data_IF_371210537157
#
_entry.id   IF_371210537157
#
_cell.length_a   1.000
_cell.length_b   1.000
_cell.length_c   1.000
_cell.angle_alpha   90.00
_cell.angle_beta   90.00
_cell.angle_gamma   90.00
#
_symmetry.space_group_name_H-M   'P 1'
#
loop_
_entity.id
_entity.type
_entity.pdbx_description
1 polymer ?
#
# COMPACT_ATOMS: atom_id res chain seq x y z
N UNK A 1 7.22 11.83 0.79
CA UNK A 1 6.86 10.30 0.54
C UNK A 1 6.21 9.58 -0.37
N UNK A 2 5.38 10.01 -1.83
CA UNK A 2 5.51 9.41 -2.96
C UNK A 2 7.15 9.33 -3.19
N UNK A 3 7.95 10.30 -3.15
CA UNK A 3 9.64 9.91 -3.67
C UNK A 3 10.49 9.35 -2.54
N UNK A 4 9.96 9.18 -1.39
CA UNK A 4 10.26 7.87 -0.60
C UNK A 4 9.83 6.55 -0.99
N UNK A 5 8.51 5.72 -1.69
CA UNK A 5 8.54 4.59 -2.41
C UNK A 5 9.13 4.67 -3.58
N UNK A 6 9.22 5.73 -4.12
CA UNK A 6 10.15 5.77 -5.40
C UNK A 6 11.18 5.84 -5.09
N UNK A 7 11.85 6.24 -4.44
CA UNK A 7 13.29 6.02 -4.40
C UNK A 7 14.13 4.72 -3.40
N UNK A 8 13.26 4.11 -2.81
CA UNK A 8 13.37 2.66 -2.40
C UNK A 8 12.90 1.60 -3.48
N UNK A 9 12.05 2.01 -4.43
CA UNK A 9 12.12 1.11 -5.33
C UNK A 9 12.99 1.07 -6.47
N UNK A 10 13.76 2.26 -6.77
CA UNK A 10 15.00 2.86 -7.64
C UNK A 10 16.02 1.97 -6.55
N UNK A 11 16.12 2.54 -5.78
CA UNK A 11 17.74 1.78 -5.09
C UNK A 11 17.45 0.22 -4.97
N UNK A 12 16.04 -0.27 -4.36
CA UNK A 12 16.20 -2.16 -4.60
C UNK A 12 15.87 -2.74 -6.12
N UNK A 13 15.66 -2.03 -6.89
CA UNK A 13 15.65 -2.05 -8.16
C UNK A 13 17.45 -2.29 -8.92
N UNK A 14 18.08 -1.57 -8.54
CA UNK A 14 19.90 -1.13 -8.65
C UNK A 14 20.48 -2.42 -8.24
N UNK A 15 19.96 -2.77 -7.14
CA UNK A 15 20.60 -4.02 -6.43
C UNK A 15 20.26 -5.27 -6.85
N UNK A 16 19.07 -5.21 -7.76
CA UNK A 16 18.42 -6.85 -8.51
C UNK A 16 17.89 -6.49 -9.56
N UNK A 17 18.36 -5.34 -10.57
CA UNK A 17 18.29 -5.36 -12.16
C UNK A 17 17.96 -6.50 -12.73
N UNK A 18 19.18 -7.64 -12.73
CA UNK A 18 18.83 -8.91 -13.20
C UNK A 18 17.62 -9.85 -13.16
N UNK A 19 16.44 -9.41 -12.11
CA UNK A 19 15.46 -9.56 -11.98
C UNK A 19 14.49 -9.27 -12.58
N UNK A 20 13.20 -10.09 -13.36
CA UNK A 20 12.30 -9.62 -14.20
C UNK A 20 11.42 -9.09 -13.13
N UNK A 21 10.87 -7.83 -13.70
CA UNK A 21 9.75 -6.77 -13.32
C UNK A 21 9.17 -7.27 -12.16
N UNK A 22 8.00 -8.34 -12.49
CA UNK A 22 7.27 -9.16 -11.55
C UNK A 22 7.84 -9.80 -10.43
N UNK A 23 8.84 -10.68 -10.47
CA UNK A 23 9.60 -10.67 -9.30
C UNK A 23 9.92 -9.55 -8.37
N UNK A 24 10.28 -8.90 -9.28
CA UNK A 24 11.38 -7.78 -8.22
C UNK A 24 10.01 -6.86 -7.54
N UNK A 25 8.75 -6.84 -8.05
CA UNK A 25 7.94 -6.31 -7.16
C UNK A 25 7.43 -7.18 -6.23
N UNK A 26 7.19 -8.04 -6.35
CA UNK A 26 7.31 -9.21 -5.15
C UNK A 26 8.32 -9.06 -3.99
N UNK A 27 9.29 -9.16 -4.52
CA UNK A 27 10.44 -9.07 -3.53
C UNK A 27 10.85 -7.87 -2.99
N UNK A 28 10.18 -6.45 -3.50
CA UNK A 28 10.36 -5.10 -2.78
C UNK A 28 9.32 -4.91 -2.02
N UNK A 29 8.30 -5.57 -2.46
CA UNK A 29 7.47 -5.86 -1.09
C UNK A 29 7.47 -6.46 -0.06
N UNK A 30 8.92 -7.48 0.16
CA UNK A 30 8.86 -8.34 1.05
C UNK A 30 10.08 -7.43 1.91
N UNK A 31 11.32 -6.65 0.97
CA UNK A 31 12.11 -6.50 1.34
C UNK A 31 12.52 -4.98 1.30
N UNK A 32 11.75 -4.52 0.56
CA UNK A 32 11.80 -2.69 -0.25
C UNK A 32 12.12 -2.20 1.57
N UNK A 33 13.06 -1.11 1.80
CA UNK A 33 13.59 -0.78 2.39
C UNK A 33 14.47 -1.28 4.07
N UNK A 34 14.31 -2.45 3.63
CA UNK A 34 15.18 -2.77 4.63
C UNK A 34 16.74 -2.19 4.94
N UNK A 35 17.24 -2.63 6.18
CA UNK A 35 18.59 -2.22 6.30
C UNK A 35 19.24 -2.97 6.34
N UNK A 36 18.74 -4.40 6.22
CA UNK A 36 18.99 -5.74 6.39
C UNK A 36 19.72 -6.23 5.31
N UNK A 37 20.95 -6.80 4.97
CA UNK A 37 21.55 -7.32 3.74
C UNK A 37 21.05 -8.90 3.25
N UNK A 38 20.33 -8.68 2.68
CA UNK A 38 19.16 -9.60 2.16
C UNK A 38 19.86 -10.21 0.61
N UNK A 39 20.23 -11.68 0.77
CA UNK A 39 20.35 -12.48 -0.18
C UNK A 39 19.70 -12.63 -0.87
N UNK A 40 19.28 -12.39 -2.62
CA UNK A 40 18.42 -12.60 -3.26
C UNK A 40 19.21 -13.27 -4.69
N UNK A 41 18.95 -14.21 -4.48
CA UNK A 41 19.33 -14.81 -5.96
C UNK A 41 18.09 -15.24 -7.07
N UNK A 42 18.81 -14.62 -8.14
CA UNK A 42 17.82 -14.84 -9.38
C UNK A 42 16.94 -16.45 -9.73
N UNK A 43 17.92 -17.21 -9.64
CA UNK A 43 17.57 -18.86 -9.42
C UNK A 43 16.39 -19.10 -8.83
N UNK A 44 16.70 -18.37 -7.19
CA UNK A 44 15.90 -18.81 -6.33
C UNK A 44 14.26 -18.66 -6.25
N UNK A 45 13.05 -19.65 -6.41
CA UNK A 45 11.85 -18.87 -5.83
C UNK A 45 11.87 -18.09 -4.84
N UNK A 46 10.50 -17.11 -4.59
CA UNK A 46 10.07 -16.49 -3.89
C UNK A 46 10.02 -17.39 -2.27
N UNK A 47 9.73 -18.55 -2.37
CA UNK A 47 9.66 -19.04 -1.66
C UNK A 47 10.90 -19.42 -0.95
N UNK A 48 12.04 -20.39 -1.58
CA UNK A 48 13.22 -20.79 -1.15
C UNK A 48 14.02 -19.25 -0.22
N UNK A 49 14.07 -18.34 -1.15
CA UNK A 49 14.13 -16.81 -0.68
C UNK A 49 13.61 -16.83 1.19
N UNK A 50 12.25 -16.71 0.95
CA UNK A 50 11.51 -16.57 2.05
C UNK A 50 12.01 -17.28 3.32
N UNK A 51 12.25 -18.52 3.06
CA UNK A 51 12.63 -19.91 4.00
C UNK A 51 14.05 -19.70 4.11
N UNK A 52 14.97 -18.95 3.57
CA UNK A 52 16.28 -19.05 3.97
C UNK A 52 16.36 -17.86 5.22
N UNK A 53 15.88 -16.70 4.94
CA UNK A 53 15.59 -15.44 5.63
C UNK A 53 14.76 -15.24 6.68
N UNK A 54 13.97 -16.24 6.79
CA UNK A 54 12.73 -15.93 7.93
C UNK A 54 12.23 -17.33 8.69
N UNK A 55 12.99 -18.22 8.24
CA UNK A 55 12.90 -19.55 8.91
C UNK A 55 13.90 -19.95 9.01
N UNK A 56 15.18 -20.20 8.08
CA UNK A 56 16.42 -20.79 8.37
C UNK A 56 17.35 -20.02 9.33
N UNK A 57 17.18 -18.65 9.09
CA UNK A 57 17.72 -17.01 9.49
C UNK A 57 17.26 -16.50 10.70
N UNK A 58 16.14 -16.91 10.73
CA UNK A 58 14.65 -15.34 11.44
C UNK A 58 15.32 -15.12 12.90
N UNK A 59 16.73 -15.93 13.30
CA UNK A 59 16.67 -15.11 14.82
C UNK A 59 17.55 -13.70 14.25
N UNK A 60 18.47 -13.85 13.05
CA UNK A 60 19.42 -12.78 12.70
C UNK A 60 18.19 -11.73 12.48
N UNK A 61 17.04 -11.88 11.70
CA UNK A 61 16.13 -10.91 11.24
C UNK A 61 16.18 -10.31 12.52
N UNK A 62 15.12 -11.50 13.41
CA UNK A 62 14.41 -10.52 14.64
C UNK A 62 15.64 -9.50 15.53
N UNK A 63 16.37 -9.75 15.30
CA UNK A 63 17.44 -9.10 16.51
C UNK A 63 18.06 -8.12 15.43
N UNK A 64 17.85 -8.38 14.39
CA UNK A 64 17.75 -6.86 13.41
C UNK A 64 16.71 -5.96 13.92
N UNK A 65 15.91 -6.58 14.23
CA UNK A 65 14.43 -4.99 13.91
C UNK A 65 14.73 -3.96 15.19
N UNK A 66 14.79 -2.57 14.72
CA UNK A 66 15.45 -1.43 15.50
C UNK A 66 14.37 -0.45 15.39
N UNK A 67 13.96 0.46 16.41
CA UNK A 67 14.43 -0.37 17.80
C UNK A 67 13.55 -1.71 18.46
N UNK A 68 14.71 -2.12 19.30
CA UNK A 68 14.36 -3.79 19.82
C UNK A 68 12.42 -3.78 20.97
N UNK A 69 12.31 -2.76 20.99
CA UNK A 69 10.90 -2.55 21.72
C UNK A 69 10.27 -2.62 20.66
N UNK A 70 9.86 -2.46 19.78
CA UNK A 70 8.70 -2.50 18.54
C UNK A 70 8.30 -4.01 18.74
N UNK A 71 8.87 -4.62 18.92
CA UNK A 71 8.81 -6.31 18.90
C UNK A 71 8.07 -6.41 20.23
N UNK A 72 8.03 -5.62 21.60
CA UNK A 72 7.16 -5.46 22.10
C UNK A 72 5.62 -5.56 22.11
N UNK A 73 4.87 -5.55 23.60
CA UNK A 73 3.60 -5.26 23.66
C UNK A 73 3.70 -3.73 23.99
N UNK A 74 3.01 -2.27 23.92
CA UNK A 74 1.90 -2.38 22.83
C UNK A 74 2.17 -2.18 21.64
N UNK A 75 3.61 -1.88 21.14
CA UNK A 75 4.25 -1.88 19.55
C UNK A 75 3.76 -2.74 18.88
N UNK A 76 3.97 -3.92 18.70
CA UNK A 76 4.05 -5.38 18.09
C UNK A 76 2.38 -5.44 18.04
N UNK A 77 1.51 -5.45 18.85
CA UNK A 77 0.64 -6.00 18.41
C UNK A 77 -0.41 -4.86 18.11
N UNK A 78 -0.24 -3.63 17.92
CA UNK A 78 -0.40 -2.32 17.27
C UNK A 78 0.00 -2.53 15.46
N UNK A 79 1.12 -2.63 15.29
CA UNK A 79 1.54 -2.77 13.95
C UNK A 79 1.38 -3.65 13.52
N UNK A 80 0.98 -4.92 13.65
CA UNK A 80 0.52 -6.18 13.14
C UNK A 80 -1.02 -5.94 13.26
N UNK A 81 -1.91 -4.71 14.21
CA UNK A 81 -2.91 -4.63 13.21
C UNK A 81 -3.02 -3.67 12.33
N UNK A 82 -2.19 -2.95 12.30
CA UNK A 82 -2.06 -1.95 11.32
C UNK A 82 -1.74 -2.78 10.15
N UNK A 83 -0.90 -3.63 10.05
CA UNK A 83 -0.38 -4.23 8.37
C UNK A 83 -1.28 -5.07 8.44
N UNK A 84 -1.99 -6.06 8.92
CA UNK A 84 -3.13 -6.62 8.64
C UNK A 84 -3.91 -6.29 8.23
N UNK A 85 -4.51 -5.23 8.79
CA UNK A 85 -6.02 -4.27 8.39
C UNK A 85 -5.79 -3.69 6.97
N UNK A 86 -6.92 -2.37 7.31
CA UNK A 86 -7.41 -1.79 6.16
C UNK A 86 -6.60 -0.07 6.72
N UNK A 87 -5.78 -0.49 7.97
CA UNK A 87 -5.40 0.94 8.21
C UNK A 87 -6.28 2.14 8.63
N UNK A 88 -7.27 2.36 8.84
CA UNK A 88 -8.56 2.86 9.40
C UNK A 88 -7.88 3.45 10.86
N UNK A 89 -7.63 4.31 11.68
CA UNK A 89 -7.16 4.57 12.43
C UNK A 89 -8.20 3.91 13.60
N UNK A 90 -9.21 4.03 13.61
CA UNK A 90 -10.12 3.58 14.71
C UNK A 90 -10.09 1.79 14.61
N UNK A 91 -10.26 1.32 13.70
CA UNK A 91 -9.66 0.21 13.25
C UNK A 91 -8.73 -0.63 13.47
N UNK A 92 -7.57 0.45 13.91
CA UNK A 92 -6.21 -0.25 14.17
C UNK A 92 -6.18 -0.65 15.87
N UNK A 93 -6.61 1.03 16.38
CA UNK A 93 -7.20 0.79 18.15
C UNK A 93 -7.74 -1.07 18.25
N UNK A 94 -8.94 -0.74 17.24
CA UNK A 94 -10.07 -1.22 17.93
C UNK A 94 -9.74 -3.12 18.14
N UNK A 95 -8.35 -3.04 16.46
CA UNK A 95 -7.88 -4.35 16.22
C UNK A 95 -6.53 -4.46 17.57
N UNK A 96 -6.50 -3.65 17.95
CA UNK A 96 -5.10 -4.05 19.09
C UNK A 96 -5.56 -3.59 20.51
N UNK A 97 -6.93 -3.58 20.68
CA UNK A 97 -7.39 -3.91 21.79
C UNK A 97 -6.66 -2.35 22.80
N UNK A 98 -6.69 -1.55 22.10
CA UNK A 98 -5.86 -0.22 22.77
C UNK A 98 -6.87 0.96 22.70
N UNK A 99 -7.15 2.14 23.66
CA UNK A 99 -7.91 3.13 23.72
C UNK A 99 -7.20 3.96 23.45
N UNK A 100 -8.14 5.14 22.61
CA UNK A 100 -7.63 6.43 21.95
C UNK A 100 -6.06 6.92 22.64
N UNK A 101 -6.58 7.11 23.99
CA UNK A 101 -5.39 7.85 24.16
C UNK A 101 -3.77 7.23 24.51
N UNK A 102 -3.65 6.24 24.51
CA UNK A 102 -2.61 5.67 23.98
C UNK A 102 -2.70 4.83 22.39
N UNK A 103 -3.33 4.40 21.50
CA UNK A 103 -3.65 5.08 20.28
C UNK A 103 -2.32 6.05 19.71
N UNK A 104 -3.14 7.30 19.76
CA UNK A 104 -2.28 8.26 19.29
C UNK A 104 -1.21 8.49 19.98
N UNK A 105 -0.77 7.80 20.96
CA UNK A 105 0.49 7.92 21.42
C UNK A 105 1.60 7.31 20.91
N UNK A 106 1.21 6.26 20.45
CA UNK A 106 2.07 5.17 19.76
C UNK A 106 1.91 5.84 18.42
N UNK A 107 1.18 6.49 17.72
CA UNK A 107 1.15 7.01 16.50
C UNK A 107 2.10 8.07 16.41
N UNK A 108 2.48 8.82 17.21
CA UNK A 108 3.03 10.08 17.39
C UNK A 108 4.59 9.81 17.58
N UNK A 109 4.68 8.68 18.05
CA UNK A 109 6.48 7.77 18.49
C UNK A 109 6.52 7.20 17.28
N UNK A 110 5.92 6.39 16.68
CA UNK A 110 6.14 5.48 15.28
C UNK A 110 6.38 6.30 14.00
N UNK A 111 5.21 7.43 14.58
CA UNK A 111 6.01 8.63 13.38
C UNK A 111 7.47 8.98 13.49
N UNK A 112 7.55 9.75 14.50
CA UNK A 112 8.89 10.30 15.02
C UNK A 112 10.33 9.22 14.56
N UNK A 113 9.49 7.92 15.26
CA UNK A 113 10.74 6.77 14.55
C UNK A 113 10.51 6.44 12.82
N UNK A 114 10.24 7.30 12.21
CA UNK A 114 9.56 6.89 10.66
C UNK A 114 9.38 5.89 10.06
N UNK A 115 8.68 4.90 10.92
CA UNK A 115 7.87 3.83 10.92
C UNK A 115 7.02 3.58 10.04
N UNK A 116 6.03 4.58 10.52
CA UNK A 116 4.61 5.02 9.72
C UNK A 116 4.51 5.98 9.66
N UNK A 117 3.08 6.92 8.77
CA UNK A 117 2.67 8.37 8.56
C UNK A 117 1.28 8.27 8.49
N UNK A 118 0.08 9.16 8.77
CA UNK A 118 -0.90 9.31 8.32
C UNK A 118 -1.13 9.81 7.28
N UNK A 119 -1.74 9.11 6.06
CA UNK A 119 -2.13 9.62 4.84
C UNK A 119 -4.01 10.02 5.35
N UNK A 120 -3.89 11.76 5.11
CA UNK A 120 -4.77 12.11 5.15
C UNK A 120 -5.94 11.99 4.87
N UNK A 121 -7.09 11.61 4.67
CA UNK A 121 -8.24 11.15 4.04
C UNK A 121 -8.46 12.84 3.24
N UNK A 122 -9.04 12.62 1.83
CA UNK A 122 -9.05 13.54 0.69
C UNK A 122 -10.71 13.53 0.49
N UNK A 123 -11.30 13.29 1.42
CA UNK A 123 -12.86 13.48 1.74
C UNK A 123 -12.98 14.90 1.89
N UNK A 124 -14.03 15.37 1.48
CA UNK A 124 -14.25 17.15 1.65
C UNK A 124 -15.30 17.10 2.95
N UNK A 125 -14.78 17.86 4.12
CA UNK A 125 -15.48 18.27 4.97
C UNK A 125 -17.47 17.85 5.06
N UNK A 126 -18.05 17.39 5.46
CA UNK A 126 -19.27 17.07 6.00
C UNK A 126 -19.96 18.36 6.20
N UNK A 127 -19.22 19.11 6.90
CA UNK A 127 -19.67 20.92 7.37
C UNK A 127 -19.02 22.03 6.75
N UNK A 128 -20.30 22.90 6.22
CA UNK A 128 -19.63 23.60 5.37
C UNK A 128 -19.57 25.31 5.90
N UNK A 129 -20.61 25.57 7.30
CA UNK A 129 -19.89 26.04 8.15
C UNK A 129 -20.40 25.58 9.54
N UNK A 130 -20.15 26.35 10.46
CA UNK A 130 -19.79 26.32 11.96
C UNK A 130 -21.27 25.44 12.75
N UNK A 131 -22.14 26.19 12.20
CA UNK A 131 -23.43 26.33 12.96
C UNK A 131 -24.56 24.79 12.39
N UNK A 132 -23.70 24.84 11.09
CA UNK A 132 -24.77 23.39 10.13
C UNK A 132 -24.99 22.09 11.01
N UNK A 133 -25.86 21.80 11.54
CA UNK A 133 -26.33 20.35 12.23
C UNK A 133 -25.89 19.62 10.78
N UNK A 134 -25.07 17.79 11.50
CA UNK A 134 -25.02 16.84 10.28
C UNK A 134 -26.68 16.42 10.19
N UNK A 135 -26.86 15.57 9.08
CA UNK A 135 -27.55 15.02 8.79
C UNK A 135 -27.62 13.84 9.92
N UNK A 136 -28.74 13.17 11.08
CA UNK A 136 -29.03 12.20 11.91
C UNK A 136 -28.00 11.26 11.49
N UNK A 137 -27.99 10.87 10.61
CA UNK A 137 -27.56 9.36 9.65
C UNK A 137 -25.76 9.68 9.78
N UNK A 138 -25.43 10.93 9.74
CA UNK A 138 -23.60 11.56 9.41
C UNK A 138 -23.48 11.61 10.75
N UNK A 139 -23.77 11.68 11.84
CA UNK A 139 -23.44 12.06 13.30
C UNK A 139 -22.35 11.32 13.90
N UNK A 140 -22.09 10.37 13.51
CA UNK A 140 -21.48 8.91 13.99
C UNK A 140 -20.00 8.98 12.87
N UNK A 141 -20.24 9.58 12.16
CA UNK A 141 -18.99 9.08 10.82
C UNK A 141 -17.95 10.46 10.99
N UNK A 142 -16.85 9.87 10.95
CA UNK A 142 -15.89 10.63 11.24
C UNK A 142 -14.66 10.44 10.18
N UNK A 143 -14.28 11.79 9.47
CA UNK A 143 -13.31 11.50 8.23
C UNK A 143 -11.95 11.65 8.61
N UNK A 144 -11.52 9.67 9.00
CA UNK A 144 -10.65 9.59 9.80
C UNK A 144 -9.19 9.43 8.88
N UNK A 145 -7.74 9.41 9.05
CA UNK A 145 -6.86 9.28 8.13
C UNK A 145 -6.80 8.01 8.34
N UNK A 146 -5.77 7.22 7.18
CA UNK A 146 -5.46 5.88 7.48
C UNK A 146 -3.71 5.63 8.02
N UNK A 147 -3.26 4.87 8.76
CA UNK A 147 -1.98 4.72 9.28
C UNK A 147 -1.34 3.61 7.61
N UNK A 148 -0.39 4.01 7.23
CA UNK A 148 0.64 3.64 6.46
C UNK A 148 2.09 3.43 7.09
N UNK A 149 2.66 2.41 6.52
CA UNK A 149 3.82 2.53 6.75
C UNK A 149 5.68 2.68 6.09
N UNK A 150 5.97 3.17 6.33
CA UNK A 150 6.75 4.13 5.54
C UNK A 150 7.94 2.86 4.69
N UNK A 151 8.21 1.64 5.03
CA UNK A 151 8.95 0.94 4.35
C UNK A 151 7.96 0.08 4.01
N UNK A 152 8.13 -1.11 3.10
CA UNK A 152 7.39 -2.31 2.45
C UNK A 152 8.14 -3.57 3.24
N UNK A 153 9.28 -3.56 3.85
CA UNK A 153 9.71 -4.83 4.89
C UNK A 153 8.70 -4.72 6.36
N UNK A 154 9.15 -3.05 6.90
CA UNK A 154 8.64 -3.17 8.41
C UNK A 154 6.91 -3.61 8.08
N UNK A 155 6.13 -3.47 7.33
CA UNK A 155 4.83 -3.49 7.11
C UNK A 155 4.62 -5.44 6.66
N UNK A 156 5.67 -6.34 5.76
CA UNK A 156 6.06 -7.58 5.51
C UNK A 156 6.25 -8.10 6.67
N UNK A 157 6.92 -7.44 7.83
CA UNK A 157 7.61 -8.16 9.25
C UNK A 157 6.43 -8.19 10.15
N UNK A 158 5.71 -6.93 9.93
CA UNK A 158 4.40 -7.04 10.96
C UNK A 158 3.27 -7.87 10.14
N UNK A 159 3.02 -8.24 9.49
CA UNK A 159 1.49 -8.75 9.10
C UNK A 159 2.06 -10.08 8.57
N UNK A 160 3.45 -10.73 8.45
CA UNK A 160 3.68 -12.06 7.99
C UNK A 160 4.78 -12.88 8.80
N UNK A 161 5.64 -11.96 9.37
CA UNK A 161 6.58 -12.53 10.38
C UNK A 161 6.45 -12.15 12.22
N UNK A 162 6.36 -11.26 12.21
CA UNK A 162 6.31 -10.84 13.45
C UNK A 162 4.66 -12.08 14.40
N UNK A 163 3.38 -12.60 14.01
CA UNK A 163 2.96 -12.91 14.23
C UNK A 163 3.30 -14.20 14.58
N UNK A 164 4.07 -15.05 13.99
CA UNK A 164 4.59 -16.29 13.87
C UNK A 164 6.00 -16.45 14.30
N UNK A 165 6.36 -15.28 15.41
CA UNK A 165 7.75 -15.20 15.53
C UNK A 165 8.19 -16.76 16.86
N UNK A 166 7.26 -17.06 17.44
CA UNK A 166 7.04 -18.59 18.03
C UNK A 166 7.66 -19.63 17.49
N UNK A 167 6.93 -19.30 16.39
CA UNK A 167 6.55 -20.82 16.05
C UNK A 167 8.15 -21.29 14.45
N UNK A 168 8.19 -19.82 14.12
CA UNK A 168 10.03 -19.71 13.53
C UNK A 168 11.02 -20.09 14.33
N UNK A 169 10.84 -19.45 15.51
CA UNK A 169 12.23 -19.23 16.61
C UNK A 169 12.28 -21.33 16.67
N UNK A 170 11.05 -21.86 16.86
CA UNK A 170 11.22 -23.14 16.84
C UNK A 170 11.40 -24.41 15.74
N UNK A 171 11.54 -22.89 14.28
CA UNK A 171 11.23 -23.55 12.89
C UNK A 171 10.36 -24.08 12.06
N UNK A 172 8.96 -24.19 13.43
CA UNK A 172 7.77 -24.07 12.54
C UNK A 172 7.21 -23.52 11.40
N UNK A 173 6.99 -23.79 10.70
CA UNK A 173 6.98 -22.72 9.16
C UNK A 173 5.27 -22.67 8.64
N UNK A 174 4.59 -23.83 8.81
CA UNK A 174 3.58 -24.52 8.47
C UNK A 174 1.99 -23.36 8.11
N UNK A 175 2.29 -22.31 9.38
CA UNK A 175 1.39 -21.63 9.70
C UNK A 175 1.47 -19.94 8.97
N UNK A 176 2.86 -19.89 9.36
CA UNK A 176 3.37 -18.83 8.49
C UNK A 176 3.31 -19.03 6.89
N UNK A 177 3.13 -20.10 6.54
CA UNK A 177 3.32 -20.08 5.01
C UNK A 177 2.05 -20.47 4.68
N UNK A 178 1.17 -20.65 5.37
CA UNK A 178 -0.69 -20.75 4.94
C UNK A 178 -0.93 -19.18 5.45
N UNK A 179 -1.04 -18.27 6.05
CA UNK A 179 -1.02 -17.11 6.34
C UNK A 179 -0.36 -16.09 4.81
N UNK A 180 1.16 -16.71 4.33
CA UNK A 180 1.68 -16.00 3.35
C UNK A 180 0.86 -16.15 2.22
N UNK A 181 0.50 -17.58 1.75
CA UNK A 181 0.21 -17.80 0.56
C UNK A 181 -1.38 -17.30 0.28
N UNK A 182 -2.46 -16.80 1.45
CA UNK A 182 -3.67 -16.55 1.89
C UNK A 182 -3.30 -15.31 1.67
N UNK A 183 -2.53 -14.47 1.66
CA UNK A 183 -2.53 -12.68 1.98
C UNK A 183 -1.41 -12.11 1.37
N UNK A 184 -0.63 -12.77 0.70
CA UNK A 184 0.46 -11.88 0.24
C UNK A 184 0.05 -11.09 -1.52
N UNK A 185 -0.85 -11.78 -1.76
CA UNK A 185 -1.74 -11.23 -2.67
C UNK A 185 -2.34 -10.10 -2.75
N UNK A 186 -2.54 -9.42 -1.46
CA UNK A 186 -2.94 -8.03 -0.61
C UNK A 186 -1.77 -7.25 -0.15
N UNK A 187 -0.63 -7.97 0.40
CA UNK A 187 0.51 -6.98 0.81
C UNK A 187 1.33 -6.32 -0.84
N UNK A 188 0.83 -7.43 -2.05
CA UNK A 188 1.83 -6.71 -3.38
C UNK A 188 0.67 -5.77 -4.17
N UNK A 189 -1.01 -6.08 -4.23
CA UNK A 189 -1.36 -5.45 -4.29
C UNK A 189 -1.14 -3.80 -3.60
N UNK A 190 -1.55 -3.79 -2.44
CA UNK A 190 -0.66 -2.26 -1.52
C UNK A 190 0.10 -1.87 -2.19
N UNK A 191 1.54 -1.91 -2.12
CA UNK A 191 2.56 -1.65 -2.99
C UNK A 191 2.25 -1.51 -4.25
N UNK A 192 1.92 -2.01 -5.05
CA UNK A 192 1.63 -1.70 -6.38
C UNK A 192 0.90 -0.52 -6.78
N UNK A 193 -0.63 -0.37 -5.42
CA UNK A 193 -1.21 0.84 -5.73
C UNK A 193 -0.24 2.09 -5.25
N UNK A 194 0.43 2.67 -5.08
CA UNK A 194 1.39 3.35 -4.15
C UNK A 194 2.58 3.28 -5.28
N UNK A 195 3.26 2.44 -5.80
CA UNK A 195 4.17 2.70 -6.97
C UNK A 195 3.24 3.31 -8.06
N UNK A 196 2.19 2.60 -8.18
CA UNK A 196 1.30 3.37 -9.54
C UNK A 196 0.89 4.62 -9.21
N UNK A 197 0.64 5.59 -8.00
CA UNK A 197 0.69 6.69 -7.25
C UNK A 197 1.68 7.30 -8.03
N UNK A 198 2.59 6.86 -7.80
CA UNK A 198 4.31 7.15 -8.07
C UNK A 198 4.76 7.79 -9.66
N UNK A 199 4.13 6.60 -10.56
CA UNK A 199 4.54 6.36 -12.43
C UNK A 199 3.29 7.44 -12.32
N UNK A 200 1.77 7.39 -11.83
CA UNK A 200 1.18 8.62 -12.47
C UNK A 200 2.07 10.04 -12.13
N UNK A 201 2.32 10.38 -11.49
CA UNK A 201 2.75 11.52 -11.20
C UNK A 201 4.18 11.39 -11.99
N UNK A 202 4.99 10.72 -12.39
CA UNK A 202 6.04 10.65 -13.41
C UNK A 202 5.54 10.73 -14.33
N UNK A 203 4.23 10.43 -14.96
CA UNK A 203 3.68 10.43 -16.26
C UNK A 203 3.44 12.28 -16.68
N UNK A 204 3.16 12.55 -15.43
CA UNK A 204 2.93 14.17 -15.32
C UNK A 204 4.09 15.27 -15.08
N UNK A 205 5.05 14.68 -14.72
CA UNK A 205 6.93 15.30 -15.45
C UNK A 205 6.19 15.68 -13.10
N UNK A 206 6.05 14.76 -12.52
CA UNK A 206 5.97 15.63 -10.98
C UNK A 206 5.51 16.45 -10.73
N UNK A 207 4.90 17.03 -11.94
CA UNK A 207 3.74 18.23 -11.34
C UNK A 207 2.18 18.10 -10.76
N UNK A 208 1.83 16.64 -10.09
CA UNK A 208 0.75 16.38 -9.40
C UNK A 208 0.57 17.05 -8.36
N UNK A 209 -0.57 18.70 -8.71
CA UNK A 209 -0.83 18.91 -7.05
C UNK A 209 -1.16 18.68 -6.06
N UNK A 210 -1.82 17.22 -6.25
CA UNK A 210 -2.36 16.19 -5.22
C UNK A 210 -2.36 14.98 -5.90
N UNK A 211 -1.89 13.98 -4.91
CA UNK A 211 -1.72 12.46 -5.67
C UNK A 211 -1.78 11.75 -4.04
N UNK A 212 -2.44 10.23 -3.87
CA UNK A 212 -2.92 9.44 -2.99
C UNK A 212 -3.92 8.69 -3.43
N UNK A 213 -4.42 8.09 -2.19
CA UNK A 213 -5.69 6.68 -2.18
C UNK A 213 -6.95 7.94 -2.00
N UNK A 214 -8.00 7.65 -1.67
CA UNK A 214 -9.35 8.52 -1.48
C UNK A 214 -10.00 7.15 -0.76
N UNK A 215 -10.80 7.49 0.08
CA UNK A 215 -12.03 7.05 0.91
C UNK A 215 -13.12 7.85 1.17
N UNK A 216 -14.18 7.50 1.31
CA UNK A 216 -15.51 7.92 1.85
C UNK A 216 -16.49 7.46 2.43
N UNK A 217 -17.35 8.18 3.09
CA UNK A 217 -18.76 7.99 3.86
C UNK A 217 -19.22 6.86 3.31
N UNK A 218 -19.02 6.73 1.90
CA UNK A 218 -20.17 5.72 0.63
C UNK A 218 -19.60 3.73 0.71
N UNK A 219 -18.49 3.99 1.37
CA UNK A 219 -17.46 2.72 1.19
C UNK A 219 -17.29 2.93 0.10
N UNK A 220 -17.00 3.47 -0.45
CA UNK A 220 -16.23 3.67 -1.77
C UNK A 220 -14.53 4.19 -1.44
N UNK A 221 -13.45 3.24 -2.20
CA UNK A 221 -11.92 3.68 -2.17
C UNK A 221 -11.08 3.68 -3.10
N UNK A 222 -10.74 4.70 -3.92
CA UNK A 222 -10.26 4.90 -5.27
C UNK A 222 -8.50 4.49 -4.31
N UNK A 223 -7.86 3.53 -5.55
CA UNK A 223 -6.62 3.45 -5.20
C UNK A 223 -5.78 4.44 -5.73
N UNK A 224 -6.27 5.28 -6.64
CA UNK A 224 -5.72 6.71 -7.07
C UNK A 224 -6.70 7.51 -7.10
N UNK A 225 -5.95 8.61 -6.18
CA UNK A 225 -7.18 10.67 -6.99
C UNK A 225 -6.15 11.52 -6.71
N UNK A 226 -5.93 11.83 -7.83
CA UNK A 226 -5.06 12.74 -7.89
C UNK A 226 -4.96 14.26 -8.74
N UNK A 227 -5.24 15.42 -8.76
CA UNK A 227 -4.88 16.75 -8.63
C UNK A 227 -4.06 17.19 -9.99
N UNK A 228 -3.87 17.76 -11.35
CA UNK A 228 -3.19 18.18 -12.04
C UNK A 228 -3.43 19.50 -11.44
N UNK A 229 -1.76 20.34 -12.76
CA UNK A 229 -1.56 21.43 -12.35
C UNK A 229 -2.37 22.31 -12.68
N UNK A 230 -3.06 21.68 -13.58
CA UNK A 230 -4.94 22.64 -14.48
C UNK A 230 -6.03 22.19 -13.82
N UNK A 231 -5.96 21.72 -12.40
CA UNK A 231 -6.66 21.54 -11.61
C UNK A 231 -7.91 20.49 -12.59
N UNK A 232 -7.39 19.56 -13.04
CA UNK A 232 -8.03 18.40 -13.77
C UNK A 232 -8.14 17.29 -12.39
N UNK A 233 -9.19 16.38 -12.46
CA UNK A 233 -8.99 15.62 -10.86
C UNK A 233 -8.75 14.55 -12.21
N UNK A 234 -8.42 13.20 -11.22
CA UNK A 234 -7.99 11.81 -12.22
C UNK A 234 -8.40 11.09 -10.58
N UNK A 235 -9.05 9.80 -11.49
CA UNK A 235 -9.58 8.73 -10.31
C UNK A 235 -9.04 7.63 -11.20
N UNK A 236 -8.49 6.40 -9.99
CA UNK A 236 -7.70 5.27 -10.78
C UNK A 236 -7.80 4.42 -10.15
N UNK A 237 -7.56 2.90 -10.45
CA UNK A 237 -7.65 1.78 -10.27
C UNK A 237 -6.64 1.03 -10.40
N UNK A 238 -6.22 0.22 -9.48
CA UNK A 238 -4.91 -0.53 -9.53
C UNK A 238 -5.55 -2.49 -9.36
N UNK A 239 -5.10 -3.29 -10.32
CA UNK A 239 -4.76 -4.28 -10.55
C UNK A 239 -3.31 -5.38 -10.24
N UNK A 240 -3.30 -5.71 -9.53
CA UNK A 240 -2.15 -7.11 -9.21
C UNK A 240 -2.17 -7.98 -9.47
N UNK A 241 -3.02 -8.55 -10.84
CA UNK A 241 -3.19 -9.97 -11.39
C UNK A 241 -3.01 -10.51 -11.86
N UNK A 242 -2.62 -11.81 -12.01
CA UNK A 242 -2.27 -12.58 -13.67
C UNK A 242 -3.47 -12.96 -14.52
N UNK A 243 -4.28 -11.27 -14.56
CA UNK A 243 -5.49 -11.57 -15.26
C UNK A 243 -5.36 -10.27 -15.82
N UNK A 244 -5.68 -9.96 -17.58
CA UNK A 244 -5.92 -8.29 -18.22
C UNK A 244 -7.23 -8.28 -17.43
N UNK A 245 -7.01 -6.39 -17.45
CA UNK A 245 -8.00 -5.78 -17.27
C UNK A 245 -9.27 -5.76 -18.15
N UNK A 246 -10.44 -6.02 -17.99
CA UNK A 246 -11.55 -5.74 -18.78
C UNK A 246 -12.45 -4.53 -18.96
N UNK A 247 -13.06 -4.29 -20.00
CA UNK A 247 -13.71 -2.85 -19.84
C UNK A 247 -15.24 -2.52 -18.45
N UNK A 248 -14.82 -3.75 -17.67
CA UNK A 248 -15.97 -3.91 -16.58
C UNK A 248 -15.02 -3.49 -15.73
N UNK A 249 -13.75 -3.18 -15.14
CA UNK A 249 -13.07 -2.28 -13.99
C UNK A 249 -13.41 -1.15 -14.34
N UNK A 250 -13.19 -0.47 -16.12
CA UNK A 250 -13.84 1.00 -16.00
C UNK A 250 -15.01 1.19 -15.48
N UNK A 251 -15.75 0.28 -16.17
CA UNK A 251 -17.39 0.90 -15.95
C UNK A 251 -17.60 0.98 -14.02
N UNK A 252 -17.21 -0.17 -13.72
CA UNK A 252 -17.14 0.05 -11.90
C UNK A 252 -16.51 1.11 -11.82
N UNK A 253 -15.55 1.74 -11.84
CA UNK A 253 -14.34 3.07 -11.43
C UNK A 253 -15.63 4.14 -12.06
N UNK A 254 -16.00 4.16 -12.63
CA UNK A 254 -16.71 5.20 -13.37
C UNK A 254 -18.33 5.03 -12.75
N UNK A 255 -19.04 4.43 -11.90
CA UNK A 255 -19.77 4.14 -11.18
C UNK A 255 -20.20 4.42 -9.85
N UNK A 256 -18.97 4.25 -9.60
CA UNK A 256 -18.43 4.23 -8.51
C UNK A 256 -17.73 5.67 -7.77
N UNK A 257 -17.54 6.32 -8.99
CA UNK A 257 -16.96 8.06 -8.78
C UNK A 257 -18.54 8.77 -8.95
N UNK A 258 -19.19 7.95 -9.57
CA UNK A 258 -20.60 8.71 -9.86
C UNK A 258 -21.08 8.88 -7.54
N UNK A 259 -21.52 7.36 -7.26
CA UNK A 259 -21.71 7.38 -6.24
C UNK A 259 -20.87 8.49 -4.91
N UNK A 260 -19.38 8.71 -5.53
CA UNK A 260 -18.84 9.58 -4.27
C UNK A 260 -19.10 10.65 -4.93
N UNK A 261 -19.84 11.59 -5.51
CA UNK A 261 -19.86 12.65 -6.40
C UNK A 261 -18.66 13.06 -6.86
N UNK A 262 -17.72 12.38 -7.59
CA UNK A 262 -16.62 12.81 -8.08
C UNK A 262 -16.59 13.24 -9.40
N UNK A 263 -16.21 13.80 -9.95
CA UNK A 263 -16.63 14.32 -11.76
C UNK A 263 -15.00 14.34 -12.45
N UNK A 264 -14.44 12.89 -12.09
CA UNK A 264 -13.09 12.92 -12.86
C UNK A 264 -13.40 13.00 -14.36
N UNK A 265 -12.13 14.29 -14.48
CA UNK A 265 -11.75 14.29 -16.09
C UNK A 265 -10.90 13.26 -16.51
N UNK A 266 -10.22 12.29 -16.00
CA UNK A 266 -9.41 11.56 -16.60
C UNK A 266 -9.52 10.67 -15.88
N UNK A 267 -9.80 9.13 -16.31
CA UNK A 267 -9.29 7.93 -15.62
C UNK A 267 -8.14 7.00 -16.35
N UNK A 268 -7.37 6.65 -14.98
CA UNK A 268 -6.27 5.88 -14.68
C UNK A 268 -6.29 4.88 -14.12
N UNK A 269 -5.90 3.34 -15.23
CA UNK A 269 -5.92 2.29 -15.18
C UNK A 269 -5.12 1.72 -14.71
N UNK A 270 -4.43 0.97 -13.59
CA UNK A 270 -2.78 -0.01 -14.11
C UNK A 270 -3.27 -1.30 -13.91
N UNK A 271 -1.96 -1.97 -14.63
CA UNK A 271 -2.26 -3.38 -14.62
C UNK A 271 -1.32 -4.44 -14.30
N UNK A 272 -1.09 -5.15 -13.73
CA UNK A 272 0.02 -6.59 -13.69
C UNK A 272 0.35 -6.97 -15.09
N UNK A 273 -0.91 -7.70 -15.40
CA UNK A 273 -1.09 -8.56 -16.89
C UNK A 273 -1.54 -8.21 -18.09
N UNK A 274 -1.94 -6.71 -17.93
CA UNK A 274 -2.18 -5.86 -19.11
C UNK A 274 -3.47 -5.21 -19.67
N UNK A 275 -4.12 -5.02 -20.65
CA UNK A 275 -5.42 -5.05 -20.97
C UNK A 275 -5.88 -5.47 -22.03
N UNK A 276 -7.54 -5.94 -22.03
CA UNK A 276 -8.22 -6.30 -23.33
C UNK A 276 -8.26 -5.13 -24.59
N UNK A 277 -7.45 -6.01 -25.36
CA UNK A 277 -8.02 -5.24 -26.96
C UNK A 277 -9.23 -3.79 -26.83
N UNK A 278 -10.19 -4.06 -26.37
CA UNK A 278 -11.29 -3.62 -26.09
C UNK A 278 -11.05 -1.85 -25.15
N UNK A 279 -10.36 -2.75 -24.31
CA UNK A 279 -10.29 -1.01 -23.32
C UNK A 279 -9.05 -0.72 -24.60
N UNK A 280 -7.68 -1.59 -24.73
CA UNK A 280 -6.83 -0.60 -25.63
C UNK A 280 -7.06 -0.06 -26.41
N UNK A 281 -8.28 -0.21 -27.20
CA UNK A 281 -9.16 0.53 -28.21
C UNK A 281 -9.74 1.89 -27.80
N UNK A 282 -10.28 2.02 -26.50
CA UNK A 282 -10.52 2.92 -26.13
C UNK A 282 -9.37 3.79 -25.14
N UNK A 283 -8.26 4.00 -25.37
CA UNK A 283 -7.39 4.88 -25.09
C UNK A 283 -7.85 6.19 -25.47
N UNK A 284 -7.17 7.45 -24.71
CA UNK A 284 -7.50 8.59 -25.23
C UNK A 284 -6.77 9.66 -23.94
N UNK A 285 -7.21 11.05 -24.15
CA UNK A 285 -6.68 11.78 -23.43
C UNK A 285 -7.39 11.89 -21.78
N UNK A 286 -8.74 11.20 -22.08
CA UNK A 286 -9.52 10.94 -20.79
C UNK A 286 -9.05 9.41 -19.90
N UNK A 287 -8.43 8.84 -20.48
CA UNK A 287 -8.44 7.18 -20.53
C UNK A 287 -6.65 7.05 -20.29
N UNK A 288 -6.26 6.88 -19.36
CA UNK A 288 -4.94 6.43 -19.35
C UNK A 288 -4.92 5.00 -18.76
N UNK A 289 -3.83 4.12 -19.41
CA UNK A 289 -3.66 2.66 -18.94
C UNK A 289 -2.36 2.68 -18.97
N UNK A 290 -1.91 2.09 -18.08
CA UNK A 290 -0.45 1.15 -17.25
C UNK A 290 0.50 0.57 -16.95
N UNK A 291 0.58 -0.67 -17.47
CA UNK A 291 0.93 -1.74 -17.29
C UNK A 291 2.36 -2.02 -16.29
N UNK A 292 3.06 -3.16 -16.05
CA UNK A 292 3.75 -3.41 -15.65
C UNK A 292 4.93 -2.82 -15.84
N UNK A 293 4.81 -3.28 -17.02
CA UNK A 293 6.67 -2.61 -17.79
C UNK A 293 6.87 -1.34 -17.78
N UNK A 294 5.21 0.01 -17.55
CA UNK A 294 5.66 1.15 -16.80
C UNK A 294 6.25 1.87 -16.17
N UNK A 295 6.80 0.94 -14.74
CA UNK A 295 7.59 1.38 -13.86
C UNK A 295 8.79 1.62 -14.28
N UNK A 296 9.43 0.85 -15.03
CA UNK A 296 10.34 1.39 -15.46
C UNK A 296 10.81 2.83 -15.49
N UNK A 297 9.70 3.41 -15.81
CA UNK A 297 10.13 4.95 -15.82
C UNK A 297 10.18 5.48 -14.31
N UNK A 298 10.12 5.26 -12.91
CA UNK A 298 10.28 5.19 -12.11
C UNK A 298 12.02 4.89 -11.50
N UNK A 299 12.72 4.25 -12.45
CA UNK A 299 13.86 3.74 -12.55
C UNK A 299 15.16 5.12 -12.55
N UNK A 300 14.33 6.17 -13.77
CA UNK A 300 15.11 6.79 -14.41
C UNK A 300 15.28 7.77 -13.68
#
# INVERSE_FOLDING_TARGET
MEDTIKRLFKEFYQANAHLELDKLVDLFAIFGGSQIPFEIDKTDSIEEIIRFHFVENFKYIEDSISPSYLLEKPYSRFLTAVARGDGRVTNAFNRSRIGDGLGWKLIRELEELNIIFLEISREKPLLTSKNQKLPKELRGYHIEPKIRFVTPFMRFWFAFVAPFSKDLTHKQSSAFYDNFELHFTRLTGLLFEQLSIAMLNQHFGNTLLSNGSYWDRHFNEFDVYAITKHSKSIVGECKYKNKKICKNELSKLQEKAKVSILSPEIYALFSKSGFSNELKSMKSDKLLLFELEDLVSLIV
#
